data_IF_048776786677
#
_entry.id   IF_048776786677
#
_cell.length_a   1.000
_cell.length_b   1.000
_cell.length_c   1.000
_cell.angle_alpha   90.00
_cell.angle_beta   90.00
_cell.angle_gamma   90.00
#
_symmetry.space_group_name_H-M   'P 1'
#
loop_
_entity.id
_entity.type
_entity.pdbx_description
1 polymer ?
#
# COMPACT_ATOMS: atom_id res chain seq x y z
N UNK A 1 11.26 -0.76 16.16
CA UNK A 1 11.56 -0.15 14.94
C UNK A 1 12.49 -0.46 14.10
N UNK A 2 12.34 -0.50 13.03
CA UNK A 2 12.49 -0.80 11.49
C UNK A 2 13.51 0.26 10.81
N UNK A 3 14.51 -0.30 10.82
CA UNK A 3 15.44 0.58 10.36
C UNK A 3 15.72 1.16 8.91
N UNK A 4 14.92 0.72 7.98
CA UNK A 4 15.04 1.10 6.42
C UNK A 4 13.81 0.24 6.45
N UNK A 5 12.27 0.87 6.32
CA UNK A 5 11.24 0.28 5.55
C UNK A 5 11.50 0.56 4.20
N UNK A 6 11.19 -0.67 3.58
CA UNK A 6 10.60 -0.33 1.81
C UNK A 6 9.89 0.77 1.12
N UNK A 7 10.03 1.39 0.41
CA UNK A 7 9.39 2.69 0.26
C UNK A 7 8.98 2.96 -1.64
N UNK A 8 8.10 3.44 -1.97
CA UNK A 8 7.59 3.79 -3.50
C UNK A 8 7.88 4.86 -4.00
N UNK A 9 7.91 5.38 -5.25
CA UNK A 9 7.58 6.95 -5.66
C UNK A 9 6.22 6.74 -6.30
N UNK A 10 6.10 8.37 -6.22
CA UNK A 10 4.48 8.86 -6.15
C UNK A 10 3.68 8.64 -7.31
N UNK A 11 4.49 8.56 -8.34
CA UNK A 11 4.02 8.06 -10.00
C UNK A 11 3.82 7.21 -10.72
N UNK A 12 4.40 5.50 -8.93
CA UNK A 12 4.65 4.53 -9.41
C UNK A 12 3.36 3.41 -9.49
N UNK A 13 2.84 3.27 -11.29
CA UNK A 13 1.79 2.49 -10.98
C UNK A 13 1.44 1.15 -10.45
N UNK A 14 0.09 1.58 -9.60
CA UNK A 14 -0.44 0.71 -8.72
C UNK A 14 -0.40 -0.90 -8.77
N UNK A 15 -0.36 -1.44 -10.30
CA UNK A 15 -0.04 -2.89 -10.01
C UNK A 15 1.94 -2.97 -9.93
N UNK A 16 2.76 -2.03 -10.22
CA UNK A 16 3.87 -2.36 -9.99
C UNK A 16 4.39 -2.27 -7.99
N UNK A 17 3.63 -1.08 -7.53
CA UNK A 17 3.09 -1.12 -6.40
C UNK A 17 2.82 -2.64 -5.36
N UNK A 18 1.69 -3.17 -6.05
CA UNK A 18 1.24 -4.46 -5.46
C UNK A 18 2.12 -5.82 -5.61
N UNK A 19 2.53 -5.44 -6.80
CA UNK A 19 3.83 -6.74 -6.81
C UNK A 19 5.08 -6.17 -5.68
N UNK A 20 5.52 -5.20 -6.04
CA UNK A 20 6.72 -4.76 -4.59
C UNK A 20 5.82 -5.25 -3.30
N UNK A 21 5.02 -4.48 -2.99
CA UNK A 21 4.12 -5.21 -1.29
C UNK A 21 4.29 -6.38 -0.80
N UNK A 22 3.61 -7.51 -2.22
CA UNK A 22 3.25 -8.80 -2.03
C UNK A 22 5.09 -9.50 -2.02
N UNK A 23 6.07 -8.88 -2.84
CA UNK A 23 7.93 -9.35 -2.04
C UNK A 23 7.90 -8.69 -0.72
N UNK A 24 7.46 -7.78 -0.42
CA UNK A 24 7.73 -7.26 0.95
C UNK A 24 6.78 -8.43 1.91
N UNK A 25 5.76 -8.55 1.52
CA UNK A 25 4.90 -9.23 2.49
C UNK A 25 5.22 -10.60 3.44
N UNK A 26 6.83 -10.69 2.91
CA UNK A 26 7.97 -11.96 3.63
C UNK A 26 8.24 -11.25 4.82
N UNK A 27 8.16 -10.16 4.69
CA UNK A 27 8.89 -9.26 6.15
C UNK A 27 7.63 -8.56 6.69
N UNK A 28 6.02 -9.09 6.45
CA UNK A 28 5.21 -8.71 7.75
C UNK A 28 5.20 -7.14 7.39
N UNK A 29 5.19 -6.16 6.36
CA UNK A 29 5.06 -4.95 6.11
C UNK A 29 3.41 -4.83 5.71
N UNK A 30 3.16 -4.07 6.98
CA UNK A 30 1.40 -3.89 6.74
C UNK A 30 1.45 -2.55 5.86
N UNK A 31 2.44 -1.50 6.00
CA UNK A 31 2.28 -0.05 5.29
C UNK A 31 3.99 0.38 4.94
N UNK A 32 3.82 0.59 3.47
CA UNK A 32 4.43 1.17 2.96
C UNK A 32 4.74 2.16 2.20
N UNK A 33 5.60 3.44 2.92
CA UNK A 33 5.88 4.78 2.60
C UNK A 33 5.89 5.33 1.27
N UNK A 34 5.01 6.01 1.02
CA UNK A 34 5.58 6.72 -0.46
C UNK A 34 5.69 8.14 -0.57
N UNK A 35 7.23 7.76 -0.83
CA UNK A 35 8.19 9.31 -0.86
C UNK A 35 8.73 9.75 -2.10
N UNK A 36 8.60 11.29 -2.08
CA UNK A 36 9.39 11.87 -3.05
C UNK A 36 10.81 11.79 -3.32
N UNK A 37 11.52 12.34 -4.43
CA UNK A 37 12.55 12.75 -5.30
C UNK A 37 13.39 13.11 -3.77
N UNK A 38 13.19 14.23 -3.47
CA UNK A 38 13.65 14.43 -2.05
C UNK A 38 13.35 13.87 -0.24
N UNK A 39 13.00 12.38 -1.03
CA UNK A 39 13.38 11.31 0.15
C UNK A 39 11.79 11.54 1.76
N UNK A 40 11.21 12.62 0.99
CA UNK A 40 10.04 13.41 2.34
C UNK A 40 9.13 12.09 1.96
N UNK A 41 8.34 11.55 3.04
CA UNK A 41 7.19 10.98 2.88
C UNK A 41 5.90 11.95 2.64
N UNK A 42 5.44 11.42 1.38
CA UNK A 42 3.91 12.53 0.75
C UNK A 42 2.56 11.51 0.90
N UNK A 43 2.81 10.36 1.35
CA UNK A 43 1.68 9.42 1.49
C UNK A 43 1.95 7.83 1.61
N UNK A 44 1.40 7.18 1.95
CA UNK A 44 1.23 5.71 2.26
C UNK A 44 0.55 4.76 1.56
N UNK A 45 0.66 3.29 1.55
CA UNK A 45 -0.20 2.51 0.58
C UNK A 45 -0.03 1.23 1.74
N UNK A 46 -1.64 0.57 1.98
CA UNK A 46 -2.06 -0.34 2.30
C UNK A 46 -1.95 -1.78 1.59
N UNK A 47 -2.66 -2.76 2.16
CA UNK A 47 -3.11 -3.77 1.79
C UNK A 47 -4.68 -3.39 1.55
N UNK A 48 -4.96 -3.06 2.34
CA UNK A 48 -6.97 -2.39 1.85
C UNK A 48 -6.64 -1.62 0.95
N UNK A 49 -5.84 -0.20 0.35
CA UNK A 49 -6.20 0.27 -0.48
C UNK A 49 -6.13 -0.61 -1.66
N UNK A 50 -4.54 -1.80 -1.91
CA UNK A 50 -4.20 -2.81 -3.34
C UNK A 50 -5.78 -3.82 -3.21
N UNK A 51 -6.46 -3.63 -1.97
CA UNK A 51 -7.44 -4.69 -2.25
C UNK A 51 -8.66 -4.11 -2.96
N UNK A 52 -8.65 -2.72 -2.41
CA UNK A 52 -10.13 -2.06 -3.37
C UNK A 52 -9.79 -1.86 -5.06
N UNK A 53 -8.09 -1.45 -5.35
CA UNK A 53 -8.34 -1.90 -6.52
C UNK A 53 -8.07 -2.80 -7.09
N UNK A 54 -7.41 -4.00 -7.01
CA UNK A 54 -7.07 -5.24 -7.61
C UNK A 54 -7.92 -6.14 -7.44
N UNK A 55 -8.82 -5.86 -6.67
CA UNK A 55 -10.00 -7.17 -6.06
C UNK A 55 -11.35 -6.77 -5.06
N UNK A 56 -11.70 -5.61 -5.72
CA UNK A 56 -12.87 -5.03 -4.85
C UNK A 56 -13.67 -6.32 -4.31
N UNK A 57 -14.21 -7.07 -5.18
CA UNK A 57 -14.97 -8.03 -4.51
C UNK A 57 -14.30 -8.69 -3.23
N UNK A 58 -13.71 -9.20 -2.92
CA UNK A 58 -13.15 -9.61 -1.55
C UNK A 58 -13.90 -9.43 -0.60
N UNK A 59 -13.61 -10.09 0.36
CA UNK A 59 -14.42 -9.54 1.54
C UNK A 59 -12.96 -8.15 2.49
N UNK A 60 -11.73 -8.44 1.67
CA UNK A 60 -11.08 -6.73 2.23
C UNK A 60 -11.08 -5.97 1.56
N UNK A 61 -11.27 -6.14 0.13
CA UNK A 61 -11.98 -5.16 -0.75
C UNK A 61 -13.18 -4.46 -0.72
N UNK A 62 -14.19 -5.13 -0.11
CA UNK A 62 -15.46 -4.26 0.33
C UNK A 62 -15.54 -4.12 1.64
N UNK A 63 -14.64 -4.38 2.77
CA UNK A 63 -14.02 -3.23 4.24
C UNK A 63 -13.58 -2.12 4.02
N UNK A 64 -12.69 -2.19 3.12
CA UNK A 64 -12.27 -1.34 2.76
C UNK A 64 -12.22 -0.54 1.54
N UNK A 65 -13.45 -0.55 1.05
CA UNK A 65 -14.52 0.55 0.09
C UNK A 65 -15.70 0.79 0.82
N UNK A 66 -15.99 0.69 2.06
CA UNK A 66 -16.63 0.49 3.08
C UNK A 66 -16.38 2.46 3.50
N UNK A 67 -17.40 3.49 3.33
CA UNK A 67 -17.42 4.87 4.36
C UNK A 67 -17.04 3.67 5.55
N UNK A 68 -16.42 4.91 6.40
CA UNK A 68 -16.50 4.57 7.86
C UNK A 68 -17.66 4.91 9.27
N UNK A 69 -18.69 5.35 8.65
CA UNK A 69 -20.25 5.87 9.07
C UNK A 69 -21.00 4.77 8.57
N UNK A 70 -20.30 3.86 7.91
CA UNK A 70 -22.22 2.92 7.47
C UNK A 70 -22.22 2.22 8.50
#
# INVERSE_FOLDING_TARGET
MTRAPATVEPLTSVTVVARAVEGVREHAVRRTPVVDDGRHAVGIVSPADLAVERDPGSALGAVSAASPDQ
#
